data_IF_088088039821
#
_entry.id   IF_088088039821
#
_cell.length_a   1.000
_cell.length_b   1.000
_cell.length_c   1.000
_cell.angle_alpha   90.00
_cell.angle_beta   90.00
_cell.angle_gamma   90.00
#
_symmetry.space_group_name_H-M   'P 1'
#
loop_
_entity.id
_entity.type
_entity.pdbx_description
1 polymer ?
#
# COMPACT_ATOMS: atom_id res chain seq x y z
N UNK A 1 2.66 -41.79 -0.88
CA UNK A 1 2.37 -41.74 0.30
C UNK A 1 0.97 -41.29 0.66
N UNK A 2 0.53 -42.34 1.36
CA UNK A 2 -1.20 -41.91 2.11
C UNK A 2 -0.78 -41.32 2.84
N UNK A 3 -1.70 -39.74 2.85
CA UNK A 3 -2.35 -39.12 3.72
C UNK A 3 -2.39 -39.44 4.98
N UNK A 4 -1.84 -38.98 6.33
CA UNK A 4 -2.16 -39.60 7.60
C UNK A 4 -3.09 -39.11 7.98
N UNK A 5 -4.20 -38.51 7.66
CA UNK A 5 -5.33 -37.95 7.80
C UNK A 5 -6.57 -36.83 6.41
N UNK A 6 -7.98 -37.17 6.52
CA UNK A 6 -8.29 -36.37 4.99
C UNK A 6 -9.38 -35.33 6.45
N UNK A 7 -9.82 -34.46 5.68
CA UNK A 7 -10.66 -33.47 6.54
C UNK A 7 -12.08 -33.38 5.40
N UNK A 8 -12.64 -33.29 6.28
CA UNK A 8 -14.82 -33.12 5.83
C UNK A 8 -14.57 -32.30 5.14
N UNK A 9 -15.32 -32.06 3.57
CA UNK A 9 -15.23 -31.26 2.87
C UNK A 9 -16.07 -29.86 3.54
N UNK A 10 -15.61 -28.61 3.33
CA UNK A 10 -15.97 -27.60 3.89
C UNK A 10 -17.44 -27.28 4.19
N UNK A 11 -18.50 -27.44 3.77
CA UNK A 11 -20.00 -27.48 3.26
C UNK A 11 -20.52 -28.52 4.35
N UNK A 12 -19.58 -29.65 4.90
CA UNK A 12 -19.88 -30.37 5.82
C UNK A 12 -19.32 -29.89 7.54
N UNK A 13 -18.64 -28.70 7.31
CA UNK A 13 -18.36 -28.83 8.70
C UNK A 13 -18.84 -27.59 9.65
N UNK A 14 -19.25 -27.92 10.47
CA UNK A 14 -19.52 -26.81 11.26
C UNK A 14 -18.65 -25.83 12.15
N UNK A 15 -18.44 -24.41 12.34
CA UNK A 15 -18.30 -23.47 13.02
C UNK A 15 -17.89 -24.12 14.50
N UNK A 16 -16.13 -24.46 14.49
CA UNK A 16 -15.91 -24.85 15.78
C UNK A 16 -15.13 -23.67 16.25
N UNK A 17 -14.49 -24.22 17.45
CA UNK A 17 -13.56 -23.14 18.51
C UNK A 17 -12.40 -22.31 17.70
N UNK A 18 -12.31 -21.42 17.72
CA UNK A 18 -10.71 -20.60 17.07
C UNK A 18 -9.83 -21.22 17.28
N UNK A 19 -8.80 -21.85 17.56
CA UNK A 19 -7.67 -22.63 17.60
C UNK A 19 -6.77 -21.64 17.70
N UNK A 20 -6.25 -20.71 18.34
CA UNK A 20 -5.22 -19.29 18.20
C UNK A 20 -3.34 -20.34 18.51
N UNK A 21 -3.43 -20.82 17.55
CA UNK A 21 -2.17 -21.03 17.94
C UNK A 21 -1.12 -19.67 17.38
N UNK A 22 -0.25 -19.08 18.53
CA UNK A 22 0.50 -18.49 18.46
C UNK A 22 2.12 -19.03 18.00
N UNK A 23 2.82 -18.56 17.16
CA UNK A 23 3.85 -18.92 16.34
C UNK A 23 5.02 -18.78 17.17
N UNK A 24 5.71 -19.81 17.92
CA UNK A 24 6.94 -19.59 18.88
C UNK A 24 7.74 -19.77 18.11
N UNK A 25 8.25 -19.01 17.59
CA UNK A 25 9.52 -18.40 16.56
C UNK A 25 10.87 -17.79 17.50
N UNK A 26 11.91 -18.09 17.44
CA UNK A 26 13.21 -17.53 17.68
C UNK A 26 13.03 -16.21 17.22
N UNK A 27 13.43 -14.72 18.26
CA UNK A 27 14.14 -13.75 17.63
C UNK A 27 15.32 -13.48 17.81
N UNK A 28 16.20 -13.31 16.81
CA UNK A 28 17.53 -13.31 16.54
C UNK A 28 17.40 -12.09 16.21
N UNK A 29 18.58 -10.87 16.23
CA UNK A 29 19.13 -9.48 16.07
C UNK A 29 20.05 -9.58 16.30
N UNK A 30 20.76 -8.95 15.21
CA UNK A 30 22.36 -8.14 14.85
C UNK A 30 23.25 -9.70 14.39
N UNK A 31 24.66 -9.85 15.31
CA UNK A 31 24.90 -10.86 15.02
C UNK A 31 24.45 -12.39 15.05
N UNK A 32 23.66 -12.78 16.50
CA UNK A 32 22.92 -13.60 16.01
C UNK A 32 21.99 -14.25 14.98
N UNK A 33 21.42 -13.10 14.38
CA UNK A 33 20.68 -13.23 13.44
C UNK A 33 21.77 -13.65 11.98
N UNK A 34 22.58 -12.78 11.96
CA UNK A 34 23.53 -12.95 10.94
C UNK A 34 24.52 -14.15 11.16
N UNK A 35 25.07 -15.52 12.34
CA UNK A 35 24.78 -16.37 12.21
C UNK A 35 24.08 -17.20 11.62
N UNK A 36 22.96 -17.18 12.28
CA UNK A 36 21.61 -18.06 11.83
C UNK A 36 21.51 -18.15 10.40
N UNK A 37 21.37 -17.24 9.78
CA UNK A 37 21.34 -16.73 8.22
C UNK A 37 22.08 -17.26 7.77
N UNK A 38 23.61 -17.25 7.91
CA UNK A 38 24.54 -17.70 7.15
C UNK A 38 25.32 -19.33 6.99
N UNK A 39 24.82 -19.98 8.45
CA UNK A 39 24.92 -21.25 9.17
C UNK A 39 23.64 -22.05 8.65
N UNK A 40 22.56 -22.05 9.14
CA UNK A 40 21.68 -22.14 9.33
C UNK A 40 20.35 -22.05 7.91
N UNK A 41 20.18 -20.95 7.18
CA UNK A 41 19.70 -20.91 6.27
C UNK A 41 20.19 -21.01 4.54
N UNK A 42 20.95 -20.26 4.67
CA UNK A 42 21.91 -20.52 3.37
C UNK A 42 23.19 -21.34 3.41
N UNK A 43 23.25 -21.81 4.55
CA UNK A 43 24.64 -22.38 4.76
C UNK A 43 24.69 -23.94 4.69
N UNK A 44 25.57 -24.57 5.02
CA UNK A 44 25.42 -26.47 5.20
C UNK A 44 24.30 -26.82 6.31
N UNK A 45 24.25 -26.38 7.32
CA UNK A 45 23.26 -26.88 8.06
C UNK A 45 21.45 -27.08 8.09
N UNK A 46 21.46 -25.88 6.62
CA UNK A 46 19.91 -26.04 6.13
C UNK A 46 19.35 -27.06 6.41
N UNK A 47 19.79 -28.31 5.48
CA UNK A 47 19.54 -29.48 5.44
C UNK A 47 18.62 -30.46 6.91
N UNK A 48 19.59 -30.13 7.47
CA UNK A 48 19.28 -30.94 9.24
C UNK A 48 18.68 -30.15 9.58
N UNK A 49 18.30 -28.67 9.23
CA UNK A 49 17.18 -27.86 10.16
C UNK A 49 15.75 -27.86 9.31
N UNK A 50 15.97 -28.24 8.32
CA UNK A 50 14.76 -27.37 7.23
C UNK A 50 13.07 -28.39 7.63
N UNK A 51 13.39 -29.60 8.20
CA UNK A 51 12.62 -30.21 8.63
C UNK A 51 11.74 -29.68 9.88
N UNK A 52 12.95 -29.57 10.66
CA UNK A 52 12.36 -28.98 12.28
C UNK A 52 11.66 -27.82 12.12
N UNK A 53 12.04 -26.84 11.37
CA UNK A 53 11.60 -25.18 11.05
C UNK A 53 10.35 -25.46 10.13
N UNK A 54 10.05 -26.23 9.43
CA UNK A 54 8.92 -26.53 8.59
C UNK A 54 7.75 -27.05 9.65
N UNK A 55 8.05 -27.91 10.11
CA UNK A 55 7.21 -28.41 11.15
C UNK A 55 6.86 -27.72 12.35
N UNK A 56 7.58 -26.35 12.98
CA UNK A 56 7.07 -25.41 13.58
C UNK A 56 6.32 -24.56 13.31
N UNK A 57 6.64 -24.18 11.69
CA UNK A 57 5.71 -23.62 10.95
C UNK A 57 4.00 -24.04 10.30
N UNK A 58 3.91 -25.71 10.79
CA UNK A 58 2.92 -26.31 10.17
C UNK A 58 3.19 -26.90 8.71
N UNK A 59 3.73 -26.36 8.11
CA UNK A 59 3.80 -26.26 6.61
C UNK A 59 3.80 -28.04 6.69
N UNK A 60 4.85 -28.95 6.44
CA UNK A 60 4.25 -30.17 6.32
C UNK A 60 3.22 -30.75 6.92
N UNK A 61 2.40 -30.40 7.82
CA UNK A 61 1.46 -31.22 8.69
C UNK A 61 0.49 -30.65 7.36
N UNK A 62 -0.24 -29.65 6.80
CA UNK A 62 -0.99 -29.01 5.69
C UNK A 62 -0.78 -29.55 4.36
N UNK A 63 0.64 -29.36 4.16
CA UNK A 63 0.92 -30.11 2.77
C UNK A 63 0.93 -31.27 2.13
N UNK A 64 1.62 -32.03 3.10
CA UNK A 64 1.82 -33.24 2.99
C UNK A 64 0.93 -34.52 3.22
N UNK A 65 0.87 -34.14 4.58
CA UNK A 65 -0.04 -35.35 5.77
C UNK A 65 -1.59 -35.21 6.06
N UNK A 66 -2.12 -34.27 5.08
CA UNK A 66 -3.95 -33.66 5.03
C UNK A 66 -4.00 -33.85 3.71
N UNK A 67 -5.14 -34.92 3.76
CA UNK A 67 -5.78 -34.79 2.73
C UNK A 67 -6.95 -33.76 2.30
N UNK A 68 -7.40 -32.41 1.35
CA UNK A 68 -7.85 -31.49 1.13
C UNK A 68 -9.06 -32.37 0.00
N UNK A 69 -10.13 -32.30 0.50
CA UNK A 69 -11.23 -32.52 -0.54
C UNK A 69 -11.51 -32.09 -1.95
N UNK A 70 -11.11 -30.49 -1.66
CA UNK A 70 -11.44 -29.50 -2.46
C UNK A 70 -10.21 -29.16 -3.13
N UNK A 71 -11.23 -28.71 -4.55
CA UNK A 71 -10.47 -28.34 -5.84
C UNK A 71 -9.24 -27.04 -5.83
N UNK A 72 -8.43 -27.32 -5.65
CA UNK A 72 -7.56 -26.07 -5.72
C UNK A 72 -8.43 -24.56 -6.77
N UNK A 73 -8.31 -23.09 -5.36
CA UNK A 73 -8.51 -22.11 -6.25
C UNK A 73 -7.58 -21.68 -6.66
N UNK A 74 -7.05 -21.24 -7.90
CA UNK A 74 -5.77 -20.65 -7.82
C UNK A 74 -6.20 -18.88 -8.12
N UNK A 75 -7.22 -18.21 -8.45
CA UNK A 75 -7.92 -16.85 -7.91
C UNK A 75 -8.92 -17.07 -7.62
N UNK A 76 -9.29 -15.76 -7.00
CA UNK A 76 -10.46 -15.42 -6.26
C UNK A 76 -11.85 -15.54 -7.13
N UNK A 77 -12.38 -16.92 -7.10
CA UNK A 77 -13.85 -16.97 -7.83
C UNK A 77 -15.01 -15.86 -6.64
N UNK A 78 -15.49 -15.17 -7.39
CA UNK A 78 -16.46 -14.52 -6.46
C UNK A 78 -17.86 -14.32 -6.93
N UNK A 79 -18.52 -14.47 -5.77
CA UNK A 79 -20.36 -15.19 -5.74
C UNK A 79 -20.65 -13.59 -6.39
N UNK A 80 -21.64 -13.53 -7.20
CA UNK A 80 -22.37 -11.87 -7.60
C UNK A 80 -22.54 -11.22 -6.39
N UNK A 81 -22.40 -10.30 -5.85
CA UNK A 81 -22.73 -9.26 -4.92
C UNK A 81 -23.95 -9.18 -5.46
N UNK A 82 -25.03 -8.40 -4.54
CA UNK A 82 -26.17 -7.63 -4.94
C UNK A 82 -25.83 -6.27 -5.63
N UNK A 83 -26.11 -5.97 -6.55
CA UNK A 83 -25.78 -4.42 -7.64
C UNK A 83 -26.36 -3.55 -6.75
N UNK A 84 -27.30 -3.24 -6.02
CA UNK A 84 -28.25 -2.07 -5.29
C UNK A 84 -27.87 -2.44 -3.86
N UNK A 85 -26.33 -1.34 -3.57
CA UNK A 85 -26.51 -1.57 -2.21
C UNK A 85 -26.85 0.48 -2.16
N UNK A 86 -28.12 0.06 -0.63
CA UNK A 86 -28.73 1.85 -0.68
C UNK A 86 -27.27 2.74 -0.57
N UNK A 87 -27.53 3.90 -0.65
CA UNK A 87 -26.72 4.63 -0.73
C UNK A 87 -25.32 4.53 -1.21
N UNK A 88 -25.18 3.59 -2.52
CA UNK A 88 -24.13 3.85 -3.53
C UNK A 88 -24.69 4.58 -4.90
N UNK A 89 -23.60 5.13 -5.67
CA UNK A 89 -24.06 5.40 -6.84
C UNK A 89 -23.01 4.64 -7.57
N UNK A 90 -23.66 3.90 -9.23
CA UNK A 90 -23.03 3.11 -10.11
C UNK A 90 -22.43 4.14 -10.94
N UNK A 91 -20.69 4.03 -10.79
CA UNK A 91 -20.12 4.65 -11.89
C UNK A 91 -19.18 3.40 -13.24
N UNK A 92 -19.39 4.03 -14.31
CA UNK A 92 -19.45 2.84 -15.37
C UNK A 92 -17.43 2.50 -15.07
N UNK A 93 -17.41 1.42 -15.79
CA UNK A 93 -15.87 0.93 -15.51
C UNK A 93 -15.35 1.32 -16.48
N UNK A 94 -15.75 2.13 -17.69
CA UNK A 94 -15.02 3.24 -18.78
C UNK A 94 -14.57 4.67 -18.20
N UNK A 95 -15.55 4.72 -16.98
CA UNK A 95 -15.22 6.52 -16.26
C UNK A 95 -14.07 6.56 -16.44
N UNK A 96 -13.74 8.39 -16.36
CA UNK A 96 -12.28 8.67 -16.15
C UNK A 96 -12.24 8.95 -15.15
N UNK A 97 -10.92 9.14 -14.51
CA UNK A 97 -10.81 9.74 -12.95
C UNK A 97 -11.46 10.69 -12.49
N UNK A 98 -11.37 11.76 -13.38
CA UNK A 98 -12.34 12.49 -13.11
C UNK A 98 -13.99 12.77 -12.93
N UNK A 99 -14.50 11.86 -14.01
CA UNK A 99 -15.76 11.65 -13.81
C UNK A 99 -16.34 10.81 -12.42
N UNK A 100 -15.10 9.69 -12.08
CA UNK A 100 -15.23 9.03 -10.81
C UNK A 100 -15.20 9.68 -9.48
N UNK A 101 -14.17 10.93 -9.72
CA UNK A 101 -13.98 12.09 -8.44
C UNK A 101 -15.44 12.85 -8.29
N UNK A 102 -16.37 13.08 -9.47
CA UNK A 102 -17.28 13.90 -9.63
C UNK A 102 -18.18 13.25 -8.72
N UNK A 103 -18.79 12.23 -9.36
CA UNK A 103 -19.54 10.92 -8.65
C UNK A 103 -19.51 10.74 -7.27
N UNK A 104 -18.29 10.21 -6.71
CA UNK A 104 -17.48 10.04 -5.22
C UNK A 104 -17.83 12.14 -4.32
N UNK A 105 -17.86 13.02 -4.89
CA UNK A 105 -18.06 14.13 -4.59
C UNK A 105 -20.01 14.34 -4.16
N UNK A 106 -20.61 13.56 -5.16
CA UNK A 106 -21.83 13.47 -5.23
C UNK A 106 -22.38 12.83 -3.99
N UNK A 107 -22.00 11.88 -4.03
CA UNK A 107 -22.44 10.90 -2.51
C UNK A 107 -22.21 11.26 -1.58
N UNK A 108 -20.80 12.10 -0.94
CA UNK A 108 -20.80 12.79 -0.18
C UNK A 108 -21.28 14.23 0.49
N UNK A 109 -22.66 14.31 1.58
CA UNK A 109 -23.13 15.12 1.57
C UNK A 109 -22.03 16.53 2.25
N UNK A 110 -22.29 17.42 1.80
CA UNK A 110 -21.98 19.03 2.06
C UNK A 110 -20.51 19.11 2.05
N UNK A 111 -20.21 18.25 1.10
CA UNK A 111 -18.24 17.89 1.14
C UNK A 111 -16.96 19.30 0.59
N UNK A 112 -18.31 20.47 0.36
CA UNK A 112 -17.36 21.60 -0.19
C UNK A 112 -17.74 22.67 1.47
N UNK A 113 -18.56 22.04 1.59
CA UNK A 113 -19.31 23.35 2.68
C UNK A 113 -19.39 23.42 3.76
N UNK A 114 -18.96 21.81 4.23
CA UNK A 114 -18.68 21.05 5.86
C UNK A 114 -16.84 22.19 6.47
N UNK A 115 -17.64 22.92 6.87
CA UNK A 115 -16.19 23.54 7.46
C UNK A 115 -15.70 23.31 8.97
N UNK A 116 -14.43 22.88 9.25
CA UNK A 116 -14.16 22.17 10.35
C UNK A 116 -13.55 23.22 11.57
N UNK A 117 -14.32 24.37 11.00
CA UNK A 117 -14.36 25.57 12.19
C UNK A 117 -14.55 25.21 13.46
N UNK A 118 -13.54 24.53 14.74
CA UNK A 118 -14.06 24.64 15.84
C UNK A 118 -14.25 23.23 16.24
N UNK A 119 -13.60 22.33 15.37
CA UNK A 119 -12.99 20.97 15.80
C UNK A 119 -11.37 21.09 16.69
N UNK A 120 -11.37 19.85 17.63
CA UNK A 120 -10.15 19.11 18.07
C UNK A 120 -9.16 19.25 17.50
N UNK A 121 -7.81 19.49 17.74
CA UNK A 121 -6.84 18.96 16.59
C UNK A 121 -6.42 18.05 15.56
N UNK A 122 -7.07 18.70 14.27
CA UNK A 122 -7.36 17.26 12.90
C UNK A 122 -6.02 17.93 12.24
N UNK A 123 -5.70 16.58 10.96
CA UNK A 123 -4.93 16.87 10.25
C UNK A 123 -6.12 17.39 9.27
N UNK A 124 -4.96 18.23 8.55
CA UNK A 124 -6.11 19.07 6.87
C UNK A 124 -6.47 17.70 6.03
N UNK A 125 -7.14 17.46 5.94
CA UNK A 125 -7.51 16.45 4.61
C UNK A 125 -7.57 17.34 3.11
N UNK A 126 -7.99 16.49 2.35
CA UNK A 126 -8.27 16.97 0.77
C UNK A 126 -9.19 18.10 0.84
N UNK A 127 -10.12 18.26 1.60
CA UNK A 127 -11.55 19.15 1.29
C UNK A 127 -10.53 20.95 1.94
N UNK A 128 -9.67 20.89 3.14
CA UNK A 128 -9.10 21.69 3.63
C UNK A 128 -8.16 22.19 2.92
N UNK A 129 -7.12 21.56 2.04
CA UNK A 129 -6.25 22.26 0.75
C UNK A 129 -7.08 22.27 -0.50
N UNK A 130 -8.13 21.85 -0.71
CA UNK A 130 -8.93 22.20 -1.84
C UNK A 130 -9.75 23.88 -0.82
N UNK A 131 -10.21 23.86 -0.39
CA UNK A 131 -10.47 25.18 -0.13
C UNK A 131 -9.44 26.36 0.00
N UNK A 132 -8.47 25.78 0.78
CA UNK A 132 -7.64 26.87 1.38
C UNK A 132 -7.23 27.57 0.18
N UNK A 133 -6.34 26.59 -0.78
CA UNK A 133 -6.17 27.03 -2.37
C UNK A 133 -7.23 27.97 -2.99
N UNK A 134 -8.70 27.32 -3.44
CA UNK A 134 -9.47 28.32 -3.94
C UNK A 134 -9.64 29.27 -3.75
N UNK A 135 -9.45 29.85 -1.50
CA UNK A 135 -9.83 30.51 -1.52
C UNK A 135 -8.51 31.71 -1.47
N UNK A 136 -6.92 31.02 -2.06
CA UNK A 136 -5.94 32.06 -2.10
C UNK A 136 -4.83 32.25 -0.48
N UNK A 137 -5.74 31.72 0.29
CA UNK A 137 -5.17 31.47 1.72
C UNK A 137 -3.96 30.94 2.12
N UNK A 138 -3.50 29.96 0.84
CA UNK A 138 -2.47 29.45 0.54
C UNK A 138 -2.69 28.69 -0.91
N UNK A 139 -1.20 28.16 -1.28
CA UNK A 139 -0.98 27.47 -2.57
C UNK A 139 -0.35 26.40 -2.15
N UNK A 140 -0.95 25.38 -3.07
CA UNK A 140 0.28 24.24 -3.67
C UNK A 140 1.95 24.40 -3.21
N UNK A 141 1.86 25.44 -3.82
CA UNK A 141 3.75 25.89 -3.30
C UNK A 141 3.52 26.47 -2.12
N UNK A 142 3.28 26.87 -1.10
CA UNK A 142 3.10 27.61 0.12
C UNK A 142 3.79 25.94 0.83
N UNK A 143 2.86 25.13 0.35
CA UNK A 143 2.61 23.75 0.99
C UNK A 143 3.89 22.92 0.94
N UNK A 144 4.19 22.39 -1.08
CA UNK A 144 5.09 22.38 -0.79
C UNK A 144 6.22 22.67 -0.50
N UNK A 145 6.71 23.89 -0.76
CA UNK A 145 7.30 24.18 0.00
C UNK A 145 7.97 24.11 1.84
N UNK A 146 6.86 24.24 2.43
CA UNK A 146 7.20 23.58 4.12
C UNK A 146 7.55 22.17 3.54
N UNK A 147 6.64 21.17 2.97
CA UNK A 147 7.18 20.05 3.19
C UNK A 147 8.78 19.75 2.94
N UNK A 148 8.90 20.39 1.96
CA UNK A 148 10.68 20.23 1.36
C UNK A 148 11.65 21.09 2.46
N UNK A 149 11.47 21.98 2.92
CA UNK A 149 11.87 22.35 3.98
C UNK A 149 11.69 21.71 5.14
N UNK A 150 10.88 21.11 5.61
CA UNK A 150 11.19 19.77 6.51
C UNK A 150 11.64 18.64 6.12
N UNK A 151 11.41 18.20 4.89
CA UNK A 151 12.45 16.99 4.57
C UNK A 151 13.87 17.59 4.40
N UNK A 152 14.42 18.70 4.09
CA UNK A 152 15.66 18.84 4.25
C UNK A 152 16.39 19.20 5.67
N UNK A 153 15.40 19.51 6.88
CA UNK A 153 15.39 19.53 8.13
C UNK A 153 16.06 18.85 8.96
N UNK A 154 15.85 17.72 8.63
CA UNK A 154 16.42 16.44 9.16
C UNK A 154 16.42 15.18 8.77
N UNK A 155 16.65 14.18 8.72
CA UNK A 155 16.85 12.87 8.06
C UNK A 155 15.57 11.96 8.57
N UNK A 156 14.69 12.07 7.35
CA UNK A 156 13.33 11.19 7.86
C UNK A 156 13.21 9.62 6.92
N UNK A 157 13.08 8.92 7.95
CA UNK A 157 13.37 7.53 7.80
C UNK A 157 11.49 7.47 6.84
N UNK A 158 10.96 8.23 6.22
CA UNK A 158 9.31 7.93 5.98
C UNK A 158 9.63 8.05 3.79
N UNK A 159 10.78 9.12 3.79
CA UNK A 159 10.76 8.44 2.27
C UNK A 159 12.35 7.99 1.90
N UNK A 160 12.03 7.33 1.13
CA UNK A 160 13.65 6.40 0.72
C UNK A 160 13.87 7.25 -0.67
N UNK A 161 13.09 7.63 -1.65
CA UNK A 161 13.18 8.76 -2.90
C UNK A 161 12.42 9.81 -2.75
N UNK A 162 12.75 10.86 -3.17
CA UNK A 162 12.35 12.31 -3.12
C UNK A 162 13.16 13.48 -3.61
N UNK A 163 12.38 14.11 -4.83
CA UNK A 163 13.52 15.19 -5.61
C UNK A 163 12.54 16.86 -4.97
N UNK A 164 13.39 17.53 -4.43
CA UNK A 164 12.97 19.06 -4.13
C UNK A 164 12.38 19.87 -5.18
N UNK A 165 13.15 19.66 -6.22
CA UNK A 165 13.11 21.06 -6.93
C UNK A 165 11.54 20.24 -7.96
N UNK A 166 11.51 18.44 -8.07
CA UNK A 166 10.29 17.83 -8.89
C UNK A 166 9.62 18.39 -8.00
N UNK A 167 8.81 18.50 -7.08
CA UNK A 167 8.01 18.54 -5.61
C UNK A 167 7.59 19.83 -6.00
N UNK A 168 8.55 21.06 -6.06
CA UNK A 168 8.23 22.03 -5.66
C UNK A 168 7.47 22.99 -7.60
N UNK A 169 8.50 22.02 -8.50
CA UNK A 169 8.05 22.08 -9.95
C UNK A 169 6.20 21.52 -10.47
N UNK A 170 6.02 20.63 -9.67
CA UNK A 170 4.70 20.37 -10.05
C UNK A 170 3.52 21.20 -9.04
N UNK A 171 4.20 21.21 -7.50
CA UNK A 171 3.44 22.72 -6.88
C UNK A 171 3.17 23.94 -7.33
N UNK A 172 3.89 24.50 -8.34
CA UNK A 172 4.25 25.69 -8.87
C UNK A 172 3.54 25.62 -10.03
N UNK A 173 3.31 24.24 -11.13
CA UNK A 173 2.00 24.10 -12.14
C UNK A 173 0.60 24.19 -11.69
N UNK A 174 0.42 23.07 -10.35
CA UNK A 174 -0.79 23.34 -9.88
C UNK A 174 -0.67 24.44 -9.48
N UNK A 175 -0.40 25.73 -8.69
CA UNK A 175 -0.77 26.98 -8.25
C UNK A 175 -0.79 27.89 -9.86
N UNK A 176 -0.33 28.06 -10.33
CA UNK A 176 -0.81 28.50 -11.71
C UNK A 176 -2.33 28.30 -12.02
N UNK A 177 -2.26 26.47 -11.75
CA UNK A 177 -3.87 26.24 -12.62
C UNK A 177 -5.02 27.08 -11.31
N UNK A 178 -4.53 27.00 -9.76
CA UNK A 178 -5.43 27.66 -9.15
C UNK A 178 -5.47 29.45 -9.39
N UNK A 179 -4.43 29.56 -9.83
CA UNK A 179 -4.58 30.74 -9.53
C UNK A 179 -5.26 31.73 -11.31
N UNK A 180 -5.28 30.86 -12.32
CA UNK A 180 -6.37 30.81 -13.79
C UNK A 180 -7.35 30.10 -13.38
N UNK A 181 -7.95 29.69 -12.21
CA UNK A 181 -9.57 29.17 -12.09
C UNK A 181 -9.53 27.94 -13.13
N UNK A 182 -8.22 27.20 -13.73
CA UNK A 182 -8.19 26.25 -14.33
C UNK A 182 -7.33 24.70 -13.08
N UNK A 183 -8.06 24.63 -12.06
CA UNK A 183 -7.55 23.56 -11.17
C UNK A 183 -8.64 21.85 -12.14
N UNK A 184 -7.30 20.97 -11.70
CA UNK A 184 -7.73 19.18 -12.36
C UNK A 184 -8.98 19.11 -11.68
N UNK A 185 -8.77 19.30 -10.83
CA UNK A 185 -10.28 18.84 -9.84
C UNK A 185 -9.82 19.21 -8.39
N UNK A 186 -10.70 19.11 -6.98
CA UNK A 186 -10.43 19.03 -6.19
C UNK A 186 -9.17 17.98 -5.91
N UNK A 187 -8.19 16.90 -6.11
CA UNK A 187 -7.33 16.53 -5.44
C UNK A 187 -6.15 17.33 -6.36
N UNK A 188 -6.10 18.47 -7.46
CA UNK A 188 -4.99 19.33 -7.99
C UNK A 188 -4.32 20.16 -6.39
N UNK A 189 -3.52 19.71 -6.60
CA UNK A 189 -2.28 20.32 -5.44
C UNK A 189 -2.27 19.67 -4.18
N UNK A 190 -2.68 18.20 -3.85
CA UNK A 190 -3.07 17.94 -2.78
C UNK A 190 -1.89 16.96 -2.59
N UNK A 191 -0.88 17.14 -1.97
CA UNK A 191 0.49 16.32 -1.76
C UNK A 191 -0.40 14.12 -1.26
N UNK A 192 0.44 13.90 -1.96
CA UNK A 192 0.42 12.18 -1.68
C UNK A 192 1.79 11.48 -2.14
N UNK A 193 1.69 9.89 -1.88
CA UNK A 193 3.13 9.34 -1.59
C UNK A 193 2.58 7.93 -2.31
N UNK A 194 3.71 7.88 -3.10
CA UNK A 194 3.32 6.45 -3.92
C UNK A 194 4.37 5.25 -2.98
N UNK A 195 3.92 4.11 -2.95
CA UNK A 195 4.83 2.94 -2.24
C UNK A 195 5.83 3.03 -3.63
N UNK A 196 7.13 2.49 -2.91
CA UNK A 196 8.00 2.08 -3.98
C UNK A 196 8.21 0.61 -4.70
N UNK A 197 7.31 -0.07 -4.45
CA UNK A 197 7.01 -0.90 -4.84
C UNK A 197 5.90 -0.71 -6.37
N UNK A 198 5.26 0.49 -6.20
CA UNK A 198 4.48 0.83 -7.78
C UNK A 198 5.51 2.03 -8.32
N UNK A 199 5.19 1.58 -9.54
CA UNK A 199 5.96 2.48 -10.56
C UNK A 199 5.86 3.68 -10.45
N UNK A 200 6.74 5.33 -10.55
CA UNK A 200 6.53 6.47 -9.92
C UNK A 200 7.51 7.36 -11.01
N UNK A 201 7.18 7.91 -12.22
CA UNK A 201 8.49 8.94 -13.03
C UNK A 201 7.75 9.73 -12.20
N UNK A 202 9.47 10.70 -11.98
CA UNK A 202 10.98 9.58 -12.52
C UNK A 202 11.68 8.83 -11.65
N UNK A 203 11.00 8.87 -10.44
CA UNK A 203 11.51 7.70 -9.65
C UNK A 203 12.18 6.28 -9.55
N UNK A 204 13.12 6.19 -9.38
CA UNK A 204 13.35 4.77 -9.56
C UNK A 204 12.37 3.76 -8.59
N UNK A 205 12.05 2.51 -8.75
CA UNK A 205 11.67 1.60 -8.55
C UNK A 205 12.47 0.77 -7.56
N UNK A 206 12.41 0.67 -6.34
CA UNK A 206 13.45 -0.24 -5.64
C UNK A 206 12.85 -1.68 -4.55
N UNK A 207 11.45 -1.44 -4.41
CA UNK A 207 11.33 -1.97 -3.52
C UNK A 207 11.44 -2.20 -2.31
N UNK A 208 12.14 -1.08 -1.67
CA UNK A 208 13.14 -0.97 -0.25
C UNK A 208 14.58 -1.71 -0.73
N UNK A 209 14.80 -2.30 -1.96
CA UNK A 209 16.19 -2.97 -1.91
C UNK A 209 17.49 -1.87 -2.27
N UNK A 210 18.38 -2.26 -2.24
CA UNK A 210 19.58 -1.42 -3.35
C UNK A 210 19.48 -1.97 -4.19
N UNK A 211 18.90 -3.10 -4.93
CA UNK A 211 19.68 -3.56 -6.10
C UNK A 211 18.34 -3.62 -6.98
N UNK A 212 17.31 -3.54 -6.87
CA UNK A 212 16.32 -4.19 -7.65
C UNK A 212 16.13 -2.76 -8.79
N UNK A 213 16.17 -2.12 -8.52
CA UNK A 213 16.44 -0.54 -9.40
C UNK A 213 17.64 -0.83 -11.11
N UNK A 214 17.95 -1.98 -10.60
CA UNK A 214 19.01 -2.21 -12.02
C UNK A 214 18.68 -3.41 -13.02
N UNK A 215 17.18 -4.26 -12.01
CA UNK A 215 16.76 -5.48 -12.78
C UNK A 215 15.69 -4.28 -13.72
N UNK A 216 15.48 -3.22 -13.60
CA UNK A 216 14.19 -2.65 -14.01
C UNK A 216 14.87 -2.21 -15.63
N UNK A 217 16.18 -1.60 -15.44
CA UNK A 217 17.26 -0.84 -16.53
C UNK A 217 17.47 -2.32 -17.61
N UNK A 218 17.31 -3.41 -17.55
CA UNK A 218 17.49 -4.28 -18.19
C UNK A 218 16.73 -5.64 -18.83
N UNK A 219 14.98 -4.75 -18.72
CA UNK A 219 13.75 -5.06 -19.23
C UNK A 219 13.00 -6.19 -18.96
N UNK A 220 13.45 -7.15 -17.69
CA UNK A 220 12.42 -8.11 -17.43
C UNK A 220 11.87 -7.14 -16.12
N UNK A 221 10.64 -7.31 -16.44
CA UNK A 221 9.38 -7.36 -15.16
C UNK A 221 9.23 -8.62 -14.23
N UNK A 222 9.10 -8.21 -13.32
CA UNK A 222 9.16 -9.14 -12.01
C UNK A 222 9.13 -8.24 -10.83
N UNK A 223 7.53 -7.86 -10.66
CA UNK A 223 7.52 -7.68 -9.04
C UNK A 223 7.72 -8.39 -7.71
N UNK A 224 8.50 -8.30 -6.67
CA UNK A 224 8.13 -8.85 -5.68
C UNK A 224 7.75 -7.26 -4.65
N UNK A 225 7.04 -7.94 -3.65
CA UNK A 225 6.31 -6.90 -2.64
C UNK A 225 6.74 -6.72 -1.77
N UNK A 226 7.77 -5.61 -0.79
CA UNK A 226 7.71 -4.88 0.39
C UNK A 226 8.76 -3.60 0.12
N UNK A 227 7.79 -3.04 2.08
CA UNK A 227 7.40 -2.19 2.37
C UNK A 227 8.04 -0.35 2.27
N UNK A 228 7.78 0.16 1.51
CA UNK A 228 8.70 1.44 1.42
C UNK A 228 8.06 2.84 0.40
N UNK A 229 7.99 4.18 0.82
CA UNK A 229 7.21 5.33 0.18
C UNK A 229 8.64 5.78 -0.57
N UNK A 230 7.69 6.42 -2.04
CA UNK A 230 8.48 7.36 -2.43
C UNK A 230 7.56 9.00 -2.14
N UNK A 231 7.85 10.24 -1.79
CA UNK A 231 6.90 10.82 -1.94
C UNK A 231 7.04 11.74 -3.42
N UNK A 232 5.52 11.75 -4.15
CA UNK A 232 5.21 11.90 -5.24
C UNK A 232 4.31 12.61 -5.67
N UNK A 233 4.41 13.79 -5.34
CA UNK A 233 3.78 15.17 -6.52
C UNK A 233 2.41 15.87 -5.85
N UNK A 234 2.35 16.69 -6.43
CA UNK A 234 0.90 17.50 -5.85
C UNK A 234 0.19 16.96 -7.11
#
# INVERSE_FOLDING_TARGET
MLADRSLPASDEVEEGDYLLRAPANPVYRGLKLKLFINLVVEGPLFRLFRGNIAKRLGVPQVLSKVDIPEAPMFVPEHWPLPVDVAGTVSVPASASPKERLEAAIEVIPNFLESSAAGRSPHRPGLREYHRAYTKGTCTPWDVASRIVKFLKSKPTYIFISWSGDDILRQAQESTQRYKEGRQLSVLDGVPFTIKDSIDAMPYETTGGTQHLHSWYSLGSRAATDWQHLCLVGF
#
